data_IF_646519251503
#
_entry.id   IF_646519251503
#
_cell.length_a   1.000
_cell.length_b   1.000
_cell.length_c   1.000
_cell.angle_alpha   90.00
_cell.angle_beta   90.00
_cell.angle_gamma   90.00
#
_symmetry.space_group_name_H-M   'P 1'
#
loop_
_entity.id
_entity.type
_entity.pdbx_description
1 polymer ?
#
# COMPACT_ATOMS: atom_id res chain seq x y z
N UNK A 1 -55.10 -40.21 12.35
CA UNK A 1 -54.06 -38.89 13.05
C UNK A 1 -53.20 -37.99 12.14
N UNK A 2 -52.97 -36.78 11.52
CA UNK A 2 -52.13 -36.27 10.97
C UNK A 2 -51.75 -35.58 11.57
N UNK A 3 -50.64 -35.47 11.74
CA UNK A 3 -49.44 -34.33 12.43
C UNK A 3 -49.21 -32.98 11.50
N UNK A 4 -49.67 -31.92 11.66
CA UNK A 4 -49.14 -30.61 10.60
C UNK A 4 -48.19 -30.33 11.50
N UNK A 5 -47.18 -30.25 10.55
CA UNK A 5 -45.65 -29.50 10.51
C UNK A 5 -46.10 -27.82 9.73
N UNK A 6 -46.91 -26.71 11.07
CA UNK A 6 -46.25 -25.49 10.44
C UNK A 6 -45.20 -25.24 10.59
N UNK A 7 -44.72 -24.53 9.23
CA UNK A 7 -42.99 -24.07 9.17
C UNK A 7 -43.23 -22.43 9.32
N UNK A 8 -42.45 -21.84 10.32
CA UNK A 8 -42.32 -20.65 10.58
C UNK A 8 -41.46 -19.93 9.83
N UNK A 9 -41.84 -18.81 9.18
CA UNK A 9 -41.05 -18.02 8.15
C UNK A 9 -40.94 -17.01 9.14
N UNK A 10 -39.88 -16.83 9.87
CA UNK A 10 -39.26 -15.11 10.35
C UNK A 10 -38.32 -14.82 9.19
N UNK A 11 -39.37 -13.71 8.58
CA UNK A 11 -38.78 -12.88 7.16
C UNK A 11 -38.01 -11.95 8.04
N UNK A 12 -36.73 -11.85 8.52
CA UNK A 12 -35.87 -10.84 7.99
C UNK A 12 -35.82 -10.25 6.69
N UNK A 13 -36.67 -9.25 5.73
CA UNK A 13 -36.00 -8.96 4.79
C UNK A 13 -34.98 -7.80 5.11
N UNK A 14 -33.75 -8.64 4.41
CA UNK A 14 -32.51 -7.59 4.06
C UNK A 14 -32.65 -7.49 2.72
N UNK A 15 -33.18 -6.11 2.51
CA UNK A 15 -33.61 -5.67 1.10
C UNK A 15 -32.56 -6.04 -0.04
N UNK A 16 -33.38 -6.92 -1.21
CA UNK A 16 -32.49 -7.26 -2.28
C UNK A 16 -31.63 -6.18 -2.75
N UNK A 17 -32.10 -5.16 -2.51
CA UNK A 17 -31.37 -3.59 -3.20
C UNK A 17 -29.70 -3.50 -2.62
N UNK A 18 -29.20 -4.73 -1.94
CA UNK A 18 -27.56 -4.47 -1.33
C UNK A 18 -27.02 -5.50 -2.13
N UNK A 19 -27.66 -6.55 -2.32
CA UNK A 19 -26.85 -7.88 -3.18
C UNK A 19 -26.86 -7.19 -4.59
N UNK A 20 -27.64 -5.91 -5.42
CA UNK A 20 -28.12 -5.12 -6.30
C UNK A 20 -26.77 -4.40 -6.94
N UNK A 21 -26.38 -3.49 -5.49
CA UNK A 21 -25.03 -2.85 -5.51
C UNK A 21 -23.67 -3.55 -5.62
N UNK A 22 -23.43 -4.72 -4.78
CA UNK A 22 -22.35 -5.46 -5.11
C UNK A 22 -22.11 -6.00 -6.50
N UNK A 23 -23.41 -6.65 -7.30
CA UNK A 23 -23.20 -6.89 -8.24
C UNK A 23 -22.99 -6.38 -9.79
N UNK A 24 -23.43 -4.59 -9.14
CA UNK A 24 -22.90 -3.45 -10.46
C UNK A 24 -21.68 -3.04 -10.25
N UNK A 25 -21.05 -3.21 -9.28
CA UNK A 25 -19.80 -3.00 -8.89
C UNK A 25 -18.82 -4.10 -9.78
N UNK A 26 -19.53 -4.88 -10.07
CA UNK A 26 -18.42 -5.85 -10.60
C UNK A 26 -18.43 -5.41 -11.72
N UNK A 27 -19.44 -5.06 -12.41
CA UNK A 27 -19.44 -4.28 -13.59
C UNK A 27 -18.92 -3.37 -14.48
N UNK A 28 -18.67 -1.82 -13.44
CA UNK A 28 -18.25 -1.23 -14.28
C UNK A 28 -16.74 -1.74 -13.75
N UNK A 29 -16.08 -1.45 -15.30
CA UNK A 29 -14.63 -1.74 -15.32
C UNK A 29 -14.17 -0.58 -14.40
N UNK A 30 -12.38 -0.72 -14.60
CA UNK A 30 -11.26 0.18 -14.18
C UNK A 30 -11.66 1.65 -14.59
N UNK A 31 -11.66 2.70 -13.43
CA UNK A 31 -11.95 3.89 -14.09
C UNK A 31 -10.78 4.28 -14.80
N UNK A 32 -10.81 5.45 -15.92
CA UNK A 32 -9.73 5.76 -16.65
C UNK A 32 -8.60 6.40 -15.66
N UNK A 33 -9.22 6.95 -14.68
CA UNK A 33 -7.84 7.69 -13.74
C UNK A 33 -7.47 6.84 -13.22
N UNK A 34 -7.70 5.38 -13.20
CA UNK A 34 -6.89 4.29 -12.41
C UNK A 34 -6.00 3.40 -13.42
N UNK A 35 -6.20 3.52 -14.85
CA UNK A 35 -5.16 2.95 -16.09
C UNK A 35 -3.80 3.27 -15.91
N UNK A 36 -2.95 2.37 -16.13
CA UNK A 36 -1.40 2.24 -15.94
C UNK A 36 -1.62 2.40 -17.74
N UNK A 37 -0.25 2.74 -18.17
CA UNK A 37 0.32 2.00 -19.31
C UNK A 37 0.16 0.43 -19.68
N UNK A 38 -0.05 -0.35 -20.86
CA UNK A 38 0.09 -1.01 -21.08
C UNK A 38 1.16 -1.86 -20.83
N UNK A 39 1.57 -3.26 -20.36
CA UNK A 39 2.67 -3.85 -20.14
C UNK A 39 2.96 -4.54 -21.21
N UNK A 40 4.22 -4.08 -22.01
CA UNK A 40 4.91 -4.92 -23.37
C UNK A 40 4.19 -6.41 -23.63
N UNK A 41 4.41 -7.21 -24.21
CA UNK A 41 4.79 -8.63 -24.38
C UNK A 41 6.24 -9.10 -23.55
N UNK A 42 6.98 -8.61 -23.39
CA UNK A 42 8.31 -8.76 -22.82
C UNK A 42 8.20 -9.07 -21.04
N UNK A 43 7.18 -8.74 -20.82
CA UNK A 43 6.93 -8.82 -19.30
C UNK A 43 7.28 -7.64 -18.48
N UNK A 44 7.73 -6.73 -19.08
CA UNK A 44 7.84 -5.31 -18.14
C UNK A 44 8.06 -4.06 -18.90
N UNK A 45 7.41 -2.96 -18.39
CA UNK A 45 7.68 -1.35 -19.08
C UNK A 45 9.10 -0.99 -18.16
N UNK A 46 9.93 -0.31 -18.76
CA UNK A 46 11.02 0.40 -18.37
C UNK A 46 10.90 1.86 -19.20
N UNK A 47 10.72 3.03 -18.19
CA UNK A 47 10.30 4.24 -18.94
C UNK A 47 11.12 5.46 -18.70
N UNK A 48 12.22 6.48 -19.07
CA UNK A 48 12.73 6.94 -18.34
C UNK A 48 11.60 8.44 -18.18
N UNK A 49 11.97 8.69 -16.42
CA UNK A 49 10.84 9.67 -15.95
C UNK A 49 12.06 10.98 -16.26
N UNK A 50 12.70 11.00 -15.87
CA UNK A 50 14.25 12.59 -15.52
C UNK A 50 15.35 12.35 -15.03
N UNK A 51 16.21 13.06 -15.46
CA UNK A 51 17.05 13.07 -14.94
C UNK A 51 18.27 11.71 -14.68
N UNK A 52 18.11 10.76 -15.29
CA UNK A 52 18.61 9.02 -14.91
C UNK A 52 17.65 8.62 -14.10
N UNK A 53 16.37 8.95 -13.40
CA UNK A 53 15.90 8.33 -12.84
C UNK A 53 14.77 7.72 -14.34
N UNK A 54 14.35 6.34 -13.82
CA UNK A 54 13.67 5.58 -14.67
C UNK A 54 12.93 4.22 -13.83
N UNK A 55 11.40 4.51 -14.22
CA UNK A 55 10.30 3.53 -14.25
C UNK A 55 10.38 2.56 -14.34
N UNK A 56 9.96 1.12 -13.58
CA UNK A 56 9.87 0.02 -14.34
C UNK A 56 8.80 -0.71 -13.42
N UNK A 57 7.79 -0.93 -14.40
CA UNK A 57 6.92 -1.87 -13.63
C UNK A 57 6.93 -3.61 -14.37
N UNK A 58 6.26 -4.50 -13.88
CA UNK A 58 6.21 -5.88 -13.87
C UNK A 58 5.05 -6.19 -13.52
N UNK A 59 3.57 -7.03 -13.83
CA UNK A 59 2.55 -7.30 -13.42
C UNK A 59 1.68 -5.77 -12.39
N UNK A 60 1.37 -6.06 -11.65
CA UNK A 60 0.82 -4.97 -10.67
C UNK A 60 1.63 -4.22 -9.62
N UNK A 61 2.81 -4.13 -10.21
CA UNK A 61 4.01 -3.69 -9.10
C UNK A 61 4.80 -3.14 -9.80
N UNK A 62 5.29 -1.85 -9.29
CA UNK A 62 5.89 -0.92 -9.99
C UNK A 62 7.19 -0.49 -8.78
N UNK A 63 8.80 0.21 -9.60
CA UNK A 63 9.49 0.54 -9.04
C UNK A 63 9.91 1.69 -9.96
N UNK A 64 11.74 2.10 -9.32
CA UNK A 64 12.47 3.12 -9.86
C UNK A 64 13.84 2.57 -9.73
N UNK A 65 14.81 2.78 -10.38
CA UNK A 65 16.42 2.73 -10.22
C UNK A 65 17.03 4.10 -10.64
N UNK A 66 18.04 3.92 -10.67
CA UNK A 66 19.03 5.66 -11.02
C UNK A 66 19.91 5.44 -11.73
N UNK A 67 20.52 5.81 -12.50
CA UNK A 67 21.43 5.19 -13.10
C UNK A 67 22.49 6.92 -13.22
N UNK A 68 23.46 6.55 -12.16
CA UNK A 68 24.56 7.29 -12.20
C UNK A 68 25.86 7.39 -12.90
N UNK A 69 27.13 8.31 -13.06
CA UNK A 69 28.07 7.87 -13.15
C UNK A 69 29.00 7.05 -12.74
N UNK A 70 28.49 6.50 -11.34
CA UNK A 70 29.23 5.40 -10.76
C UNK A 70 28.55 4.35 -10.65
N UNK A 71 27.70 4.02 -11.01
CA UNK A 71 26.85 2.79 -11.11
C UNK A 71 24.79 3.03 -11.38
N UNK A 72 24.68 1.85 -10.73
CA UNK A 72 22.93 1.88 -10.88
C UNK A 72 22.32 1.93 -9.58
N UNK A 73 21.98 2.93 -8.58
CA UNK A 73 20.97 2.57 -7.55
C UNK A 73 19.89 1.82 -8.07
N UNK A 74 19.52 0.83 -7.75
CA UNK A 74 17.93 0.10 -6.99
C UNK A 74 17.23 0.10 -6.34
N UNK A 75 16.24 0.44 -6.73
CA UNK A 75 15.44 0.88 -5.36
C UNK A 75 14.47 -0.37 -5.21
N UNK A 76 14.15 -1.12 -4.86
CA UNK A 76 13.14 -2.96 -4.20
C UNK A 76 13.84 -3.69 -5.23
N UNK A 77 12.88 -4.79 -5.28
CA UNK A 77 13.41 -5.71 -5.70
C UNK A 77 11.77 -6.77 -6.23
N UNK A 78 10.86 -5.88 -6.99
CA UNK A 78 9.52 -7.13 -6.44
C UNK A 78 9.79 -8.42 -7.38
N UNK A 79 9.18 -9.57 -7.09
CA UNK A 79 9.68 -10.65 -7.25
C UNK A 79 8.71 -10.81 -8.50
N UNK A 80 7.69 -9.67 -8.75
CA UNK A 80 6.55 -9.89 -10.31
C UNK A 80 7.68 -9.55 -11.55
N UNK A 81 8.10 -8.80 -11.17
CA UNK A 81 9.32 -8.07 -11.43
C UNK A 81 11.09 -9.02 -12.12
N UNK A 82 11.20 -9.93 -10.87
CA UNK A 82 12.05 -10.82 -10.95
C UNK A 82 13.37 -10.47 -11.91
N UNK A 83 13.91 -11.14 -12.67
CA UNK A 83 15.33 -11.04 -13.14
C UNK A 83 14.57 -10.00 -14.26
N UNK A 84 13.70 -9.78 -14.60
CA UNK A 84 13.38 -8.62 -15.85
C UNK A 84 14.24 -7.21 -15.37
N UNK A 85 14.28 -7.24 -13.74
CA UNK A 85 14.59 -5.62 -13.67
C UNK A 85 16.46 -5.38 -14.36
N UNK A 86 17.19 -6.90 -13.88
CA UNK A 86 18.46 -6.45 -15.02
C UNK A 86 18.37 -6.38 -15.99
N UNK A 87 17.47 -6.67 -16.85
CA UNK A 87 17.11 -7.15 -18.54
C UNK A 87 16.71 -5.48 -18.46
N UNK A 88 16.07 -4.76 -17.62
CA UNK A 88 15.67 -3.45 -17.68
C UNK A 88 16.73 -2.64 -17.98
N UNK A 89 17.26 -2.43 -16.45
CA UNK A 89 18.75 -1.70 -16.52
C UNK A 89 19.37 -1.88 -17.53
N UNK A 90 19.64 -2.89 -18.64
CA UNK A 90 20.69 -3.07 -19.41
C UNK A 90 20.01 -2.57 -21.10
N UNK A 91 18.72 -2.43 -20.85
CA UNK A 91 18.02 -1.62 -22.07
C UNK A 91 18.26 -0.13 -21.99
N UNK A 92 19.08 0.37 -20.81
CA UNK A 92 19.56 1.72 -20.94
C UNK A 92 20.60 1.97 -20.29
N UNK A 93 21.37 0.92 -20.07
CA UNK A 93 22.77 1.35 -19.15
C UNK A 93 23.55 0.03 -19.23
N UNK A 94 25.04 0.24 -19.91
CA UNK A 94 25.70 -0.83 -19.12
C UNK A 94 26.06 -0.71 -18.20
N UNK A 95 26.20 0.13 -17.59
CA UNK A 95 26.51 0.07 -15.92
C UNK A 95 25.79 -0.91 -14.71
N UNK A 96 26.99 -1.32 -13.79
CA UNK A 96 26.49 -2.18 -12.92
C UNK A 96 25.32 -1.89 -11.98
N UNK A 97 24.91 -2.68 -10.96
CA UNK A 97 23.93 -2.11 -9.57
C UNK A 97 25.27 -2.11 -8.79
N UNK A 98 25.26 -1.43 -8.07
CA UNK A 98 26.07 -0.65 -6.92
C UNK A 98 25.90 -0.71 -5.52
N UNK A 99 24.16 -0.44 -5.55
CA UNK A 99 23.30 -0.19 -4.90
C UNK A 99 21.96 -0.20 -4.64
N UNK A 100 21.66 -0.98 -3.65
CA UNK A 100 20.21 -1.58 -3.39
C UNK A 100 20.04 -0.91 -2.21
N UNK A 101 18.38 0.28 -2.78
CA UNK A 101 17.67 0.56 -1.35
C UNK A 101 16.39 -0.48 -1.41
N UNK A 102 16.27 -0.43 0.31
CA UNK A 102 14.99 -1.07 0.16
C UNK A 102 14.19 0.00 1.25
N UNK A 103 12.98 -0.23 0.21
CA UNK A 103 11.58 0.93 1.30
C UNK A 103 11.28 -0.10 1.95
N UNK A 104 11.00 -0.59 2.57
CA UNK A 104 10.56 -1.71 3.64
C UNK A 104 10.78 -3.24 3.38
N UNK A 105 10.35 -3.91 4.51
CA UNK A 105 10.79 -5.36 4.84
C UNK A 105 9.87 -6.41 4.37
N UNK A 106 8.91 -5.82 3.12
CA UNK A 106 8.00 -7.07 2.69
C UNK A 106 8.53 -7.82 1.80
N UNK A 107 8.27 -8.75 1.13
CA UNK A 107 9.20 -10.09 0.06
C UNK A 107 8.20 -9.60 -1.27
N UNK A 108 7.38 -9.03 -1.43
CA UNK A 108 6.30 -8.99 -2.79
C UNK A 108 7.49 -7.62 -3.03
N UNK A 109 8.08 -6.72 -1.98
CA UNK A 109 8.96 -5.20 -2.60
C UNK A 109 10.22 -6.05 -3.04
N UNK A 110 11.05 -6.84 -1.97
CA UNK A 110 12.20 -6.88 -1.61
C UNK A 110 12.96 -8.48 -2.06
N UNK A 111 11.65 -9.61 -2.45
CA UNK A 111 11.83 -10.93 -2.09
C UNK A 111 13.07 -11.14 -3.17
N UNK A 112 12.96 -10.33 -4.79
CA UNK A 112 13.86 -10.75 -5.79
C UNK A 112 15.36 -10.35 -5.69
N UNK A 113 15.39 -9.75 -4.08
CA UNK A 113 16.80 -9.06 -4.40
C UNK A 113 18.11 -9.48 -4.23
N UNK A 114 17.94 -11.09 -4.17
CA UNK A 114 19.41 -11.94 -4.25
C UNK A 114 19.68 -12.13 -6.06
N UNK A 115 19.03 -11.31 -6.81
CA UNK A 115 19.35 -10.84 -7.88
C UNK A 115 20.34 -9.88 -8.28
N UNK A 116 20.60 -8.94 -7.62
CA UNK A 116 21.58 -8.21 -7.62
C UNK A 116 22.64 -8.29 -7.27
N UNK A 117 24.08 -8.29 -7.41
CA UNK A 117 24.98 -8.51 -6.95
C UNK A 117 25.51 -8.65 -5.46
N UNK A 118 26.12 -9.61 -5.02
CA UNK A 118 26.39 -9.69 -3.35
C UNK A 118 27.45 -8.67 -2.98
N UNK A 119 28.26 -7.88 -3.81
CA UNK A 119 28.90 -7.07 -3.40
C UNK A 119 28.40 -5.71 -3.51
N UNK A 120 27.05 -5.23 -3.71
CA UNK A 120 26.57 -4.07 -3.63
C UNK A 120 26.27 -3.76 -2.22
N UNK A 121 26.03 -2.25 -2.60
CA UNK A 121 25.53 -1.75 -1.14
C UNK A 121 24.35 -1.82 -0.97
N UNK A 122 23.99 -2.58 0.05
CA UNK A 122 22.15 -2.54 0.71
C UNK A 122 22.31 -1.53 1.34
N UNK A 123 21.22 -0.34 1.88
CA UNK A 123 20.91 0.24 2.51
C UNK A 123 19.13 0.58 2.74
N UNK A 124 18.80 0.32 4.20
CA UNK A 124 17.72 0.96 4.31
C UNK A 124 17.82 1.01 5.64
N UNK A 125 16.55 1.43 6.60
CA UNK A 125 15.81 2.45 7.44
C UNK A 125 16.20 0.81 8.67
N UNK A 126 16.62 1.05 9.66
CA UNK A 126 17.36 0.07 11.33
C UNK A 126 16.12 -0.70 11.43
N UNK A 127 15.18 -0.44 11.09
CA UNK A 127 14.06 -1.43 11.29
C UNK A 127 13.95 -2.55 10.39
N UNK A 128 13.85 -2.42 9.43
CA UNK A 128 13.70 -3.40 7.82
C UNK A 128 15.23 -4.22 8.34
N UNK A 129 16.68 -3.83 8.21
CA UNK A 129 17.26 -4.50 8.45
C UNK A 129 17.40 -5.76 10.05
N UNK A 130 16.83 -4.96 11.37
CA UNK A 130 16.44 -5.36 12.46
C UNK A 130 15.07 -6.88 11.96
N UNK A 131 14.35 -6.47 10.97
CA UNK A 131 13.39 -7.42 10.78
C UNK A 131 14.38 -8.46 10.30
N UNK A 132 14.51 -8.50 8.97
CA UNK A 132 15.25 -9.67 8.10
C UNK A 132 16.68 -10.55 8.97
N UNK A 133 16.86 -9.56 9.76
CA UNK A 133 18.02 -10.58 10.58
C UNK A 133 17.25 -11.56 11.45
N UNK A 134 16.01 -10.73 12.10
CA UNK A 134 14.94 -11.88 12.98
C UNK A 134 14.54 -12.80 11.92
N UNK A 135 14.49 -12.90 10.95
CA UNK A 135 13.61 -13.97 10.12
C UNK A 135 14.84 -14.63 9.62
N UNK A 136 16.09 -14.45 9.43
CA UNK A 136 16.93 -15.05 9.59
C UNK A 136 17.87 -16.19 10.16
N UNK A 137 17.83 -15.48 11.82
CA UNK A 137 18.15 -16.53 12.66
C UNK A 137 16.99 -17.32 12.53
N UNK A 138 15.70 -17.12 12.82
CA UNK A 138 14.54 -17.93 12.63
C UNK A 138 13.87 -19.45 11.84
N UNK A 139 14.81 -18.84 10.42
CA UNK A 139 14.31 -19.56 9.12
C UNK A 139 15.20 -21.03 8.95
N UNK A 140 14.47 -21.93 8.86
CA UNK A 140 15.30 -23.03 8.93
C UNK A 140 16.22 -23.18 6.85
N UNK A 141 16.04 -22.20 6.12
CA UNK A 141 15.97 -22.24 4.13
C UNK A 141 16.48 -20.83 4.51
N UNK A 142 17.53 -19.87 4.64
CA UNK A 142 17.71 -18.63 4.02
C UNK A 142 17.67 -17.91 2.77
N UNK A 143 17.66 -19.28 2.13
CA UNK A 143 17.99 -19.05 0.32
C UNK A 143 17.30 -18.14 -0.47
N UNK A 144 15.85 -17.95 -0.18
CA UNK A 144 15.09 -16.84 -0.34
C UNK A 144 14.82 -15.42 0.23
N UNK A 145 15.82 -15.52 1.72
CA UNK A 145 15.95 -14.13 2.32
C UNK A 145 16.40 -13.54 1.68
N UNK A 146 15.64 -11.62 1.41
CA UNK A 146 17.02 -10.74 1.14
C UNK A 146 18.29 -10.90 1.93
N UNK A 147 19.28 -10.11 1.30
CA UNK A 147 20.60 -9.39 1.95
C UNK A 147 19.87 -8.37 2.94
N UNK A 148 20.51 -8.73 4.41
CA UNK A 148 20.21 -7.99 5.16
C UNK A 148 21.34 -6.90 4.67
N UNK A 149 20.65 -5.58 5.11
CA UNK A 149 20.84 -3.98 4.73
C UNK A 149 22.32 -4.01 6.03
N UNK A 150 23.23 -3.80 5.20
CA UNK A 150 24.69 -3.47 5.81
C UNK A 150 24.36 -2.14 6.15
N UNK A 151 24.22 -1.15 5.50
CA UNK A 151 24.30 0.54 5.79
C UNK A 151 22.47 1.01 6.03
N UNK A 152 22.37 1.37 7.27
CA UNK A 152 21.18 1.52 7.63
C UNK A 152 21.56 3.24 8.09
N UNK A 153 19.79 3.57 8.74
CA UNK A 153 19.95 4.82 9.23
C UNK A 153 18.36 5.10 10.32
N UNK A 154 18.49 5.51 10.91
CA UNK A 154 17.29 5.99 12.32
C UNK A 154 16.35 7.20 11.25
N UNK A 155 17.08 8.09 11.23
CA UNK A 155 16.13 9.51 10.98
C UNK A 155 15.80 9.43 9.41
N UNK A 156 17.35 9.70 9.48
CA UNK A 156 17.36 10.61 7.55
C UNK A 156 18.41 9.81 7.25
N UNK A 157 18.89 9.94 5.90
CA UNK A 157 19.84 9.48 5.12
C UNK A 157 19.96 10.14 3.35
N UNK A 158 21.37 11.05 3.77
CA UNK A 158 21.30 11.49 2.33
C UNK A 158 22.08 10.41 1.44
N UNK A 159 21.93 9.97 0.77
CA UNK A 159 22.31 8.90 -0.24
C UNK A 159 22.82 9.70 -1.46
N UNK A 160 24.72 9.62 -1.80
CA UNK A 160 24.82 10.06 -2.92
C UNK A 160 26.33 9.01 -3.99
N UNK A 161 25.44 8.41 -5.00
CA UNK A 161 25.92 7.91 -5.69
C UNK A 161 26.43 8.96 -7.05
N UNK A 162 28.06 9.12 -7.51
CA UNK A 162 27.84 9.61 -8.08
C UNK A 162 27.11 11.45 -8.31
N UNK A 163 26.81 11.26 -9.34
CA UNK A 163 25.59 12.68 -9.99
C UNK A 163 23.95 12.30 -9.67
N UNK A 164 24.08 11.51 -8.42
CA UNK A 164 22.56 11.35 -7.83
C UNK A 164 22.73 11.43 -6.77
N UNK A 165 21.41 11.64 -6.43
CA UNK A 165 21.06 12.10 -4.70
C UNK A 165 20.04 11.88 -4.13
N UNK A 166 19.17 10.34 -3.38
CA UNK A 166 17.86 10.52 -2.58
C UNK A 166 18.19 10.59 -1.12
N UNK A 167 17.39 11.58 -0.74
CA UNK A 167 16.68 11.57 0.13
C UNK A 167 16.01 10.57 0.77
N UNK A 168 16.40 9.67 1.91
CA UNK A 168 15.82 8.38 2.34
C UNK A 168 15.13 8.77 4.02
N UNK A 169 13.91 9.69 4.05
CA UNK A 169 13.37 9.93 5.16
C UNK A 169 12.53 9.04 6.16
N UNK A 170 12.51 8.83 7.24
CA UNK A 170 11.75 7.97 8.25
C UNK A 170 10.81 8.80 9.33
N UNK A 171 9.63 8.91 8.98
CA UNK A 171 8.73 9.84 9.99
C UNK A 171 8.07 9.12 10.97
N UNK A 172 8.02 8.06 11.21
CA UNK A 172 7.41 6.97 11.76
C UNK A 172 7.26 5.66 11.30
N UNK A 173 6.00 5.12 12.61
CA UNK A 173 5.55 3.55 11.44
C UNK A 173 4.64 4.40 10.19
N UNK A 174 4.01 3.62 9.33
CA UNK A 174 2.90 3.64 8.70
C UNK A 174 2.35 2.48 8.55
N UNK A 175 2.50 2.02 7.27
CA UNK A 175 2.16 0.74 6.51
C UNK A 175 3.19 -0.11 7.18
N UNK A 176 4.44 -0.19 7.42
CA UNK A 176 5.32 -1.05 8.13
C UNK A 176 6.60 -0.02 9.01
N UNK A 177 6.97 -0.94 9.85
CA UNK A 177 8.43 -0.55 10.83
C UNK A 177 9.33 0.05 9.67
N UNK A 178 9.46 1.18 9.22
CA UNK A 178 11.12 1.12 8.51
C UNK A 178 10.93 1.59 7.40
N UNK A 179 9.26 1.64 6.66
CA UNK A 179 8.77 2.48 5.30
C UNK A 179 9.81 3.58 5.17
N UNK A 180 10.21 3.89 4.04
CA UNK A 180 11.17 5.06 3.71
C UNK A 180 10.49 5.66 2.49
N UNK A 181 10.40 7.04 2.91
CA UNK A 181 10.23 8.09 2.27
C UNK A 181 11.54 8.12 1.27
N UNK A 182 11.39 8.27 -0.23
CA UNK A 182 12.64 8.33 -0.91
C UNK A 182 12.50 8.78 -2.03
N UNK A 183 13.15 10.21 -1.79
CA UNK A 183 12.82 11.16 -2.79
C UNK A 183 14.18 12.00 -3.53
N UNK A 184 14.32 12.20 -4.43
CA UNK A 184 15.00 12.35 -5.85
C UNK A 184 14.84 13.76 -5.81
N UNK A 185 15.33 14.72 -4.90
CA UNK A 185 14.84 16.44 -5.22
C UNK A 185 15.17 16.51 -6.41
N UNK A 186 16.41 16.97 -7.54
CA UNK A 186 16.79 17.18 -8.74
C UNK A 186 15.60 16.45 -9.74
N UNK A 187 15.20 15.37 -9.40
CA UNK A 187 14.47 15.27 -10.37
C UNK A 187 12.49 15.19 -10.20
N UNK A 188 12.38 15.34 -8.59
CA UNK A 188 11.20 16.00 -7.72
C UNK A 188 10.68 14.66 -8.03
N UNK A 189 11.02 13.55 -7.81
CA UNK A 189 10.41 12.13 -7.64
C UNK A 189 10.30 11.81 -6.60
N UNK A 190 9.03 11.61 -5.78
CA UNK A 190 8.85 10.70 -4.80
C UNK A 190 8.49 9.33 -4.77
N UNK A 191 8.92 8.39 -3.74
CA UNK A 191 8.29 7.16 -4.09
C UNK A 191 8.25 6.72 -2.24
N UNK A 192 7.18 6.15 -2.22
CA UNK A 192 6.54 5.44 -0.72
C UNK A 192 5.65 4.64 -0.77
N UNK A 193 6.22 3.29 -0.65
CA UNK A 193 5.33 2.36 -1.06
C UNK A 193 4.17 2.30 -0.04
N UNK A 194 3.50 1.57 -0.41
CA UNK A 194 2.23 0.90 -0.03
C UNK A 194 1.47 1.76 1.21
N UNK A 195 1.76 3.12 0.97
CA UNK A 195 0.58 4.33 1.47
C UNK A 195 -0.50 5.21 0.31
N UNK A 196 -0.16 5.26 -0.79
CA UNK A 196 -0.64 5.86 -1.84
C UNK A 196 -0.64 4.97 -3.19
N UNK A 197 -1.55 4.84 -3.73
CA UNK A 197 -2.18 3.76 -4.61
C UNK A 197 -3.10 4.84 -5.85
N UNK A 198 -2.42 4.98 -7.04
CA UNK A 198 -2.85 6.23 -7.14
C UNK A 198 -3.93 5.84 -8.43
N UNK A 199 -4.82 6.14 -7.95
CA UNK A 199 -6.40 6.14 -8.85
C UNK A 199 -7.14 4.44 -8.24
N UNK A 200 -6.67 4.37 -7.26
CA UNK A 200 -7.33 2.74 -6.81
C UNK A 200 -7.46 3.31 -5.35
N UNK A 201 -8.51 2.39 -5.01
CA UNK A 201 -8.37 1.97 -3.56
C UNK A 201 -7.26 1.73 -2.68
N UNK A 202 -6.66 2.48 -1.49
CA UNK A 202 -5.82 1.59 -1.20
C UNK A 202 -5.86 0.04 -0.47
N UNK A 203 -4.79 -1.30 -1.07
CA UNK A 203 -5.05 -2.06 -1.01
C UNK A 203 -5.36 -2.67 0.43
N UNK A 204 -6.20 -4.13 0.28
CA UNK A 204 -6.01 -4.60 1.56
C UNK A 204 -6.35 -4.41 2.88
N UNK A 205 -7.45 -3.61 4.01
CA UNK A 205 -7.05 -3.65 5.23
C UNK A 205 -5.83 -2.27 5.35
N UNK A 206 -6.48 -1.12 4.41
CA UNK A 206 -5.30 -0.01 4.15
C UNK A 206 -3.97 -0.65 4.03
N UNK A 207 -3.57 -1.33 3.09
CA UNK A 207 -2.52 -2.21 2.62
C UNK A 207 -1.87 -3.07 3.92
N UNK A 208 -2.97 -3.46 4.81
CA UNK A 208 -1.77 -4.15 6.29
C UNK A 208 -1.73 -3.34 6.89
N UNK A 209 -1.79 -2.03 6.98
CA UNK A 209 -0.84 -1.20 7.86
C UNK A 209 -0.93 -0.98 8.95
N UNK A 210 0.10 -1.29 9.56
CA UNK A 210 0.54 -1.09 11.39
C UNK A 210 0.37 -0.55 11.58
N UNK A 211 0.19 1.22 11.67
CA UNK A 211 0.20 1.79 12.26
C UNK A 211 -0.85 2.69 11.53
N UNK A 212 -2.10 2.94 12.04
CA UNK A 212 -3.59 3.74 11.58
C UNK A 212 -3.05 5.09 11.11
N UNK A 213 -2.94 5.66 12.34
CA UNK A 213 -2.80 7.29 12.97
C UNK A 213 -1.68 7.65 11.85
N UNK A 214 -0.43 6.77 11.71
CA UNK A 214 0.80 6.93 10.92
C UNK A 214 0.61 7.11 8.72
N UNK A 215 -0.83 5.92 9.04
CA UNK A 215 -0.56 5.76 7.71
C UNK A 215 -2.03 6.99 7.05
N UNK A 216 -2.66 7.43 8.31
CA UNK A 216 -3.20 8.79 7.68
C UNK A 216 -2.34 10.01 7.39
N UNK A 217 -1.39 10.19 8.44
CA UNK A 217 -0.66 11.37 8.70
C UNK A 217 0.31 11.07 7.26
N UNK A 218 0.74 10.18 6.67
CA UNK A 218 1.84 9.92 5.72
C UNK A 218 1.52 10.51 4.12
N UNK A 219 0.37 10.73 4.38
CA UNK A 219 -0.47 11.90 3.15
C UNK A 219 -0.31 13.05 3.23
N UNK A 220 -0.18 13.75 4.64
CA UNK A 220 0.05 15.26 4.74
C UNK A 220 1.44 15.14 4.84
N UNK A 221 2.38 14.71 5.16
CA UNK A 221 3.99 14.43 5.30
C UNK A 221 3.88 14.22 3.81
N UNK A 222 3.51 13.33 2.61
CA UNK A 222 3.88 13.41 1.03
C UNK A 222 3.64 14.99 0.63
N UNK A 223 2.50 15.52 0.72
CA UNK A 223 2.18 16.38 0.65
C UNK A 223 3.23 17.71 1.16
N UNK A 224 4.02 17.51 2.09
CA UNK A 224 5.51 18.39 2.21
C UNK A 224 6.25 18.95 1.25
N UNK A 225 6.62 17.76 0.44
CA UNK A 225 7.75 17.57 -0.63
C UNK A 225 7.61 18.22 -1.73
N UNK A 226 8.44 18.75 -2.49
CA UNK A 226 8.19 19.76 -3.97
C UNK A 226 8.79 18.34 -4.93
N UNK A 227 7.30 17.39 -5.45
CA UNK A 227 7.54 16.77 -5.88
C UNK A 227 6.49 16.49 -7.23
N UNK A 228 7.26 16.00 -8.27
CA UNK A 228 6.19 16.36 -9.27
C UNK A 228 5.82 14.62 -9.39
N UNK A 229 6.53 13.77 -9.66
CA UNK A 229 6.06 12.15 -9.80
C UNK A 229 6.23 11.15 -8.81
N UNK A 230 4.96 10.78 -8.13
CA UNK A 230 4.80 9.53 -6.82
C UNK A 230 5.05 8.56 -7.50
N UNK A 231 5.67 7.53 -6.79
CA UNK A 231 5.96 5.93 -7.17
C UNK A 231 4.77 5.30 -5.43
N UNK A 232 4.29 4.40 -5.92
CA UNK A 232 3.39 4.11 -4.99
C UNK A 232 4.16 2.40 -4.82
N UNK A 233 4.90 1.75 -5.19
CA UNK A 233 4.88 0.62 -4.97
C UNK A 233 4.07 -0.28 -5.90
N UNK A 234 2.68 -0.52 -5.90
CA UNK A 234 1.97 -0.79 -6.48
C UNK A 234 1.05 -0.47 -7.68
N UNK A 235 0.07 -1.10 -8.29
CA UNK A 235 -0.71 -0.42 -9.23
C UNK A 235 -0.04 0.37 -10.92
N UNK A 236 0.16 0.09 -11.86
CA UNK A 236 0.90 0.03 -13.27
C UNK A 236 0.88 1.50 -13.90
N UNK A 237 0.93 2.23 -12.23
CA UNK A 237 0.53 4.18 -13.02
C UNK A 237 1.23 4.76 -11.84
N UNK A 238 1.85 5.68 -12.83
CA UNK A 238 2.96 7.09 -11.89
C UNK A 238 1.34 7.52 -11.02
N UNK A 239 1.73 8.32 -10.09
CA UNK A 239 1.13 9.45 -9.17
C UNK A 239 1.19 10.62 -8.98
N UNK A 240 0.55 11.89 -9.26
CA UNK A 240 0.94 13.18 -8.80
C UNK A 240 0.16 13.14 -7.02
N UNK A 241 0.45 14.78 -7.22
CA UNK A 241 0.23 15.33 -6.28
C UNK A 241 -1.29 15.21 -5.82
N UNK A 242 -1.70 15.49 -6.92
CA UNK A 242 -3.87 15.18 -6.82
C UNK A 242 -4.29 13.51 -6.29
N UNK A 243 -3.18 12.86 -6.59
CA UNK A 243 -3.74 11.56 -6.25
C UNK A 243 -3.72 11.21 -4.95
N UNK A 244 -2.88 11.53 -4.26
CA UNK A 244 -2.17 11.87 -2.78
C UNK A 244 -2.99 12.39 -1.95
N UNK A 245 -3.65 13.63 -2.47
CA UNK A 245 -4.88 14.58 -2.21
C UNK A 245 -6.29 13.76 -2.23
N UNK A 246 -6.88 13.24 -3.71
CA UNK A 246 -7.21 11.99 -3.83
C UNK A 246 -7.59 10.92 -2.18
N UNK A 247 -6.38 10.70 -2.03
CA UNK A 247 -6.55 8.91 -1.55
C UNK A 247 -6.18 10.34 0.31
N UNK A 248 -6.18 10.87 0.35
CA UNK A 248 -6.16 11.70 1.77
C UNK A 248 -7.37 11.63 2.07
N UNK A 249 -8.56 12.53 0.95
CA UNK A 249 -9.56 12.96 1.31
C UNK A 249 -10.57 11.51 0.97
N UNK A 250 -10.27 10.47 0.81
CA UNK A 250 -11.43 9.04 0.91
C UNK A 250 -10.75 8.50 1.88
N UNK A 251 -9.24 8.64 2.83
CA UNK A 251 -8.92 8.35 3.92
C UNK A 251 -9.68 9.23 5.02
N UNK A 252 -10.01 9.85 4.83
CA UNK A 252 -10.26 10.70 6.12
C UNK A 252 -12.08 10.78 5.87
N UNK A 253 -13.15 10.31 4.16
CA UNK A 253 -13.82 9.92 4.35
C UNK A 253 -14.65 8.35 5.25
N UNK A 254 -13.57 7.99 5.44
CA UNK A 254 -13.59 6.85 5.82
C UNK A 254 -13.27 6.71 7.70
N UNK A 255 -12.24 7.44 7.73
CA UNK A 255 -12.57 7.47 9.21
C UNK A 255 -13.66 7.98 9.85
N UNK A 256 -13.85 9.36 9.31
CA UNK A 256 -15.46 9.23 9.39
C UNK A 256 -16.77 8.70 10.04
N UNK A 257 -16.52 8.17 8.88
CA UNK A 257 -17.72 7.15 8.34
C UNK A 257 -17.22 5.68 9.42
N UNK A 258 -15.78 5.73 10.24
CA UNK A 258 -15.90 4.50 11.21
C UNK A 258 -16.24 5.06 12.08
N UNK A 259 -16.21 6.08 12.83
CA UNK A 259 -16.23 6.80 14.06
C UNK A 259 -18.10 6.88 13.98
N UNK A 260 -18.51 7.18 12.99
CA UNK A 260 -20.08 7.62 12.64
C UNK A 260 -20.84 5.85 13.17
N UNK A 261 -20.16 5.17 11.91
CA UNK A 261 -20.55 3.93 12.39
C UNK A 261 -20.76 2.92 13.87
N UNK A 262 -19.71 3.29 14.46
CA UNK A 262 -19.04 3.13 16.12
C UNK A 262 -19.77 3.57 16.65
N UNK A 263 -20.54 4.78 16.79
CA UNK A 263 -21.14 5.53 17.47
C UNK A 263 -23.14 5.07 17.30
N UNK A 264 -23.12 4.88 15.75
CA UNK A 264 -24.71 5.38 15.61
C UNK A 264 -25.16 3.48 15.68
N UNK A 265 -24.09 2.14 16.14
CA UNK A 265 -24.32 1.46 15.58
C UNK A 265 -25.71 0.86 17.15
N UNK A 266 -26.28 0.23 17.26
CA UNK A 266 -27.32 -0.68 18.45
C UNK A 266 -27.05 -1.73 18.01
N UNK A 267 -27.12 -2.65 18.86
CA UNK A 267 -27.47 -4.21 19.05
C UNK A 267 -29.17 -4.41 19.17
N UNK A 268 -29.73 -5.48 18.91
CA UNK A 268 -31.43 -5.43 19.30
C UNK A 268 -31.15 -5.43 20.93
N UNK A 269 -30.79 -6.23 21.22
CA UNK A 269 -30.54 -5.86 22.84
C UNK A 269 -29.18 -5.27 23.34
N UNK A 270 -29.44 -4.47 24.72
CA UNK A 270 -28.82 -2.95 24.99
C UNK A 270 -27.58 -3.60 25.82
N UNK A 271 -27.07 -4.16 26.18
CA UNK A 271 -25.33 -4.81 26.18
C UNK A 271 -24.85 -5.77 25.62
N UNK A 272 -23.05 -5.39 25.43
CA UNK A 272 -22.33 -6.27 24.87
C UNK A 272 -21.96 -7.38 26.26
N UNK A 273 -22.51 -8.69 25.95
CA UNK A 273 -22.04 -9.09 27.55
C UNK A 273 -21.01 -10.44 27.01
N UNK A 274 -20.94 -10.62 25.61
CA UNK A 274 -20.35 -12.30 25.35
C UNK A 274 -19.64 -11.31 23.91
N UNK A 275 -18.23 -12.56 23.50
CA UNK A 275 -17.35 -11.87 22.35
C UNK A 275 -18.67 -12.18 20.98
N UNK A 276 -19.51 -13.04 21.26
CA UNK A 276 -20.55 -12.92 20.22
C UNK A 276 -21.40 -12.00 19.98
N UNK A 277 -22.12 -11.14 20.89
CA UNK A 277 -22.56 -10.17 20.84
C UNK A 277 -21.17 -8.64 19.93
N UNK A 278 -20.29 -8.92 20.74
CA UNK A 278 -19.04 -7.95 20.16
C UNK A 278 -18.67 -8.55 18.86
N UNK A 279 -18.75 -9.44 18.17
CA UNK A 279 -18.51 -9.39 16.86
C UNK A 279 -19.74 -9.37 16.49
N UNK A 280 -20.87 -9.47 16.51
CA UNK A 280 -21.99 -8.81 15.47
C UNK A 280 -22.17 -7.36 15.84
N UNK A 281 -21.78 -6.80 16.63
CA UNK A 281 -21.62 -4.85 17.29
C UNK A 281 -20.55 -4.82 16.23
N UNK A 282 -19.69 -5.26 15.89
CA UNK A 282 -18.45 -4.82 14.97
C UNK A 282 -18.67 -5.44 13.41
N UNK A 283 -19.53 -6.35 13.22
CA UNK A 283 -20.24 -6.85 11.94
C UNK A 283 -20.97 -5.22 11.26
N UNK A 284 -21.45 -5.43 12.22
CA UNK A 284 -22.84 -4.25 12.38
C UNK A 284 -22.33 -2.56 11.96
N UNK A 285 -21.27 -2.61 12.62
CA UNK A 285 -20.81 -1.23 12.39
C UNK A 285 -19.76 -1.05 10.99
N UNK A 286 -19.28 -2.03 10.64
CA UNK A 286 -18.46 -2.53 9.17
C UNK A 286 -19.64 -2.28 8.21
N UNK A 287 -20.83 -3.08 8.04
CA UNK A 287 -21.81 -2.40 6.90
C UNK A 287 -22.52 -1.32 7.07
N UNK A 288 -22.80 -0.75 8.36
CA UNK A 288 -22.83 0.68 8.74
C UNK A 288 -21.55 1.67 7.62
N UNK A 289 -20.54 1.16 8.04
CA UNK A 289 -19.28 2.65 7.41
C UNK A 289 -19.25 2.21 5.58
N UNK A 290 -19.70 0.91 5.49
CA UNK A 290 -19.70 0.44 3.97
C UNK A 290 -20.47 0.97 3.21
N UNK A 291 -21.88 1.56 4.10
CA UNK A 291 -23.09 2.06 3.65
C UNK A 291 -22.87 3.75 3.32
N UNK A 292 -22.08 3.85 4.56
CA UNK A 292 -21.96 6.01 4.27
C UNK A 292 -20.63 6.26 2.75
N UNK A 293 -19.86 5.12 3.46
CA UNK A 293 -18.74 5.10 2.00
C UNK A 293 -19.31 5.32 0.45
N UNK A 294 -19.95 3.93 0.45
CA UNK A 294 -20.93 3.74 -1.03
C UNK A 294 -21.58 4.76 -1.14
N UNK A 295 -22.47 5.84 -0.14
CA UNK A 295 -23.03 7.06 -0.93
C UNK A 295 -22.44 8.38 -1.00
N UNK A 296 -20.71 8.18 -0.61
CA UNK A 296 -19.87 9.13 -1.24
C UNK A 296 -19.71 8.93 -2.71
N UNK A 297 -19.57 8.05 -3.41
CA UNK A 297 -19.61 8.12 -5.17
C UNK A 297 -17.65 7.72 -4.95
N UNK A 298 -17.10 6.99 -4.21
CA UNK A 298 -16.09 6.63 -4.51
C UNK A 298 -15.28 5.38 -5.31
N UNK A 299 -16.50 5.12 -5.52
CA UNK A 299 -16.58 3.87 -6.60
C UNK A 299 -16.23 4.19 -7.87
N UNK A 300 -16.27 5.51 -7.98
CA UNK A 300 -16.73 6.47 -9.52
C UNK A 300 -15.06 7.54 -9.60
N UNK A 301 -14.36 7.23 -8.49
CA UNK A 301 -13.38 8.45 -8.35
C UNK A 301 -11.87 6.80 -8.02
N UNK A 302 -12.24 5.37 -7.39
CA UNK A 302 -11.05 4.68 -7.39
C UNK A 302 -11.23 3.23 -7.70
N UNK A 303 -10.78 3.02 -8.51
CA UNK A 303 -10.56 1.69 -9.06
C UNK A 303 -10.52 0.40 -8.01
N UNK A 304 -11.13 -0.86 -8.10
CA UNK A 304 -10.97 -1.81 -6.86
C UNK A 304 -11.97 -1.70 -5.99
N UNK A 305 -13.40 -1.50 -6.15
CA UNK A 305 -14.24 -0.95 -5.40
C UNK A 305 -14.45 -1.85 -4.08
N UNK A 306 -14.11 -3.34 -4.83
CA UNK A 306 -14.25 -4.92 -3.96
C UNK A 306 -13.13 -4.94 -2.71
N UNK A 307 -12.78 -3.78 -2.71
CA UNK A 307 -11.50 -3.78 -1.10
C UNK A 307 -12.44 -2.93 -0.09
N UNK A 308 -13.12 -1.99 -0.12
CA UNK A 308 -13.98 -1.01 0.15
C UNK A 308 -14.40 -1.83 1.87
N UNK A 309 -14.79 -2.66 1.76
CA UNK A 309 -15.17 -3.50 2.59
C UNK A 309 -14.07 -3.62 4.20
N UNK A 310 -13.10 -4.03 4.24
CA UNK A 310 -11.92 -4.36 4.68
C UNK A 310 -11.16 -2.91 4.46
N UNK A 311 -11.44 -2.16 4.06
CA UNK A 311 -10.87 -0.87 4.83
C UNK A 311 -11.47 -0.25 5.45
N UNK A 312 -12.70 -0.06 5.54
CA UNK A 312 -13.62 -0.36 6.54
C UNK A 312 -13.75 -1.15 7.90
N UNK A 313 -13.41 -2.30 7.97
CA UNK A 313 -13.01 -2.77 8.76
C UNK A 313 -11.59 -2.60 9.22
N UNK A 314 -10.81 -2.51 9.07
CA UNK A 314 -9.51 -1.84 9.10
C UNK A 314 -9.29 -0.60 10.27
N UNK A 315 -10.21 0.03 9.45
CA UNK A 315 -10.80 1.78 10.01
C UNK A 315 -11.54 1.64 11.38
N UNK A 316 -12.65 0.77 11.45
CA UNK A 316 -13.07 0.14 12.73
C UNK A 316 -12.48 0.13 13.74
N UNK A 317 -11.36 -1.03 13.71
CA UNK A 317 -10.37 -1.72 14.45
C UNK A 317 -9.57 -0.70 14.84
N UNK A 318 -9.01 0.31 13.94
CA UNK A 318 -8.14 1.19 14.52
C UNK A 318 -8.93 2.44 15.42
N UNK A 319 -10.19 2.71 15.01
CA UNK A 319 -10.74 3.75 15.86
C UNK A 319 -11.38 2.90 17.12
N UNK A 320 -11.35 1.99 17.46
CA UNK A 320 -11.08 1.20 18.63
C UNK A 320 -10.44 1.41 19.55
N UNK A 321 -9.08 0.94 18.84
CA UNK A 321 -7.71 0.43 19.81
C UNK A 321 -7.21 1.50 19.73
N UNK A 322 -6.52 2.49 18.49
CA UNK A 322 -5.65 3.09 18.19
C UNK A 322 -5.78 4.70 18.96
N UNK A 323 -5.19 4.78 20.03
CA UNK A 323 -5.44 6.17 20.85
C UNK A 323 -5.84 7.26 20.09
N UNK A 324 -4.46 7.47 18.48
CA UNK A 324 -4.59 8.50 18.16
C UNK A 324 -5.84 8.36 16.82
N UNK A 325 -6.14 7.10 16.51
CA UNK A 325 -7.48 7.29 15.48
C UNK A 325 -8.83 7.51 16.46
N UNK A 326 -8.73 7.10 17.89
CA UNK A 326 -10.03 7.09 18.30
C UNK A 326 -10.63 8.47 18.43
N UNK A 327 -9.56 9.44 19.12
CA UNK A 327 -9.80 11.28 19.51
C UNK A 327 -9.46 12.12 18.27
N UNK A 328 -9.28 11.51 17.26
CA UNK A 328 -8.84 12.58 16.24
C UNK A 328 -10.60 12.36 15.39
#
# INVERSE_FOLDING_TARGET
MIISYSTIHSRTAISNSFLHLFTQAVIDGIPNNAKGPAIPAKGYLVQHIRGGVYWLIGGAYQTMFMVSNEGVIAIDAPPAIGKNYLKAISEVTDKVVTHVVYSHDHLDHIGSAGNFPKDAVYVAHRLVAKSLSVAKAAAQNTSSLPTVPSRTFRKKLLLIVGNQTLHLDYHGINHSPGNTFIYAPKQKVLMLCDVVYPGWFPFDELAYARDIAGFIKAHDTILTYDFQTFIGGHVSRLGTRRDVEVQKDYVSDLHSAAHQALNGTRLAHSSIDSWKDKTEFLKAAEQFCLKIMLRKNWTKKLGGSSILPSNCHKMIMATRIEPLVAVT
#
